data_IF_412817161944
#
_entry.id   IF_412817161944
#
_cell.length_a   1.000
_cell.length_b   1.000
_cell.length_c   1.000
_cell.angle_alpha   90.00
_cell.angle_beta   90.00
_cell.angle_gamma   90.00
#
_symmetry.space_group_name_H-M   'P 1'
#
loop_
_entity.id
_entity.type
_entity.pdbx_description
1 polymer ?
#
# COMPACT_ATOMS: atom_id res chain seq x y z
N UNK A 1 66.09 -41.48 4.59
CA UNK A 1 65.42 -42.08 5.61
C UNK A 1 64.89 -43.04 5.78
N UNK A 2 65.27 -43.93 6.25
CA UNK A 2 64.51 -45.51 5.91
C UNK A 2 63.14 -45.25 6.76
N UNK A 3 62.65 -47.06 5.81
CA UNK A 3 60.84 -46.50 6.78
C UNK A 3 60.40 -47.00 7.83
N UNK A 4 61.69 -47.44 8.59
CA UNK A 4 61.79 -48.01 10.36
C UNK A 4 62.22 -46.76 10.78
N UNK A 5 62.14 -45.88 10.63
CA UNK A 5 62.77 -44.23 11.34
C UNK A 5 61.38 -43.59 11.26
N UNK A 6 60.76 -43.54 10.09
CA UNK A 6 59.54 -42.98 10.22
C UNK A 6 58.41 -43.08 11.31
N UNK A 7 58.15 -45.08 10.97
CA UNK A 7 57.26 -45.02 12.57
C UNK A 7 58.01 -45.88 13.93
N UNK A 8 58.70 -44.70 14.28
CA UNK A 8 59.06 -45.03 15.44
C UNK A 8 58.40 -44.21 16.69
N UNK A 9 57.83 -43.89 18.03
CA UNK A 9 57.13 -43.60 19.13
C UNK A 9 57.89 -43.93 20.22
N UNK A 10 58.71 -42.84 20.40
CA UNK A 10 59.65 -42.92 21.81
C UNK A 10 59.22 -41.55 22.78
N UNK A 11 59.88 -42.07 24.46
CA UNK A 11 59.20 -40.83 25.18
C UNK A 11 61.22 -40.60 25.33
N UNK A 12 61.24 -39.01 25.78
CA UNK A 12 62.34 -38.46 26.23
C UNK A 12 62.54 -38.89 27.90
N UNK A 13 63.83 -38.95 28.20
CA UNK A 13 64.15 -39.08 29.65
C UNK A 13 63.39 -37.79 30.54
N UNK A 14 62.63 -36.67 29.39
CA UNK A 14 62.47 -35.76 29.88
C UNK A 14 60.64 -35.77 29.96
N UNK A 15 60.32 -36.50 29.60
CA UNK A 15 59.08 -37.26 29.73
C UNK A 15 58.35 -36.94 28.32
N UNK A 16 58.82 -36.27 27.26
CA UNK A 16 57.87 -36.05 25.79
C UNK A 16 58.50 -36.94 24.88
N UNK A 17 57.11 -37.05 24.32
CA UNK A 17 56.69 -37.98 23.49
C UNK A 17 57.15 -37.94 21.74
N UNK A 18 57.98 -38.48 21.35
CA UNK A 18 58.29 -38.28 20.02
C UNK A 18 57.75 -38.94 19.00
N UNK A 19 57.15 -38.20 18.35
CA UNK A 19 57.05 -39.23 16.93
C UNK A 19 57.06 -38.54 15.63
N UNK A 20 56.81 -39.19 14.29
CA UNK A 20 57.22 -38.15 13.12
C UNK A 20 55.87 -37.89 12.24
N UNK A 21 55.70 -37.42 11.68
CA UNK A 21 54.33 -37.05 10.70
C UNK A 21 54.88 -37.85 9.30
N UNK A 22 53.95 -37.71 8.22
CA UNK A 22 54.34 -38.00 7.34
C UNK A 22 55.50 -38.12 6.15
N UNK A 23 55.84 -36.83 6.30
CA UNK A 23 57.06 -35.83 5.92
C UNK A 23 58.21 -36.29 6.44
N UNK A 24 58.48 -37.05 7.67
CA UNK A 24 59.18 -37.22 8.56
C UNK A 24 59.87 -36.09 9.59
N UNK A 25 58.75 -34.95 9.98
CA UNK A 25 58.88 -33.97 10.65
C UNK A 25 58.27 -34.51 12.40
N UNK A 26 59.39 -34.20 13.48
CA UNK A 26 58.80 -34.18 14.86
C UNK A 26 57.77 -33.56 15.23
N UNK A 27 57.41 -33.83 16.55
CA UNK A 27 56.07 -32.42 17.05
C UNK A 27 56.68 -31.71 17.26
N UNK A 28 55.94 -30.61 16.65
CA UNK A 28 56.03 -28.95 17.13
C UNK A 28 56.02 -28.73 18.63
N UNK A 29 56.73 -28.43 19.47
CA UNK A 29 56.57 -28.13 20.72
C UNK A 29 57.87 -27.15 20.90
N UNK A 30 57.46 -26.11 21.19
CA UNK A 30 57.77 -24.63 21.53
C UNK A 30 57.67 -23.80 22.29
N UNK A 31 58.50 -23.23 23.70
CA UNK A 31 58.24 -22.55 24.15
C UNK A 31 57.98 -20.85 23.79
N UNK A 32 56.87 -20.21 24.60
CA UNK A 32 56.37 -18.48 24.48
C UNK A 32 57.01 -18.33 25.44
N UNK A 33 58.21 -17.17 24.27
CA UNK A 33 59.00 -16.41 25.67
C UNK A 33 58.93 -14.62 25.16
N UNK A 34 58.88 -13.53 26.46
CA UNK A 34 58.63 -12.58 26.41
C UNK A 34 60.00 -11.68 26.93
N UNK A 35 60.36 -10.63 26.23
CA UNK A 35 61.45 -10.03 27.08
C UNK A 35 60.79 -8.55 27.89
N UNK A 36 61.24 -8.58 29.20
CA UNK A 36 60.86 -7.36 30.12
C UNK A 36 61.71 -6.59 30.30
N UNK A 37 61.36 -5.45 30.36
CA UNK A 37 62.62 -4.23 30.24
C UNK A 37 62.55 -4.69 32.00
N UNK A 38 63.45 -4.39 32.73
CA UNK A 38 63.59 -4.07 34.15
C UNK A 38 63.81 -2.59 35.00
N UNK A 39 64.14 -2.27 35.61
CA UNK A 39 64.04 -1.17 36.32
C UNK A 39 65.70 -0.54 36.01
N UNK A 40 66.84 -1.49 35.67
CA UNK A 40 67.78 -1.20 35.94
C UNK A 40 68.32 -1.03 34.31
N UNK A 41 67.45 -1.16 33.30
CA UNK A 41 67.43 -1.02 31.51
C UNK A 41 68.01 -2.46 30.93
N UNK A 42 67.81 -3.61 31.74
CA UNK A 42 68.16 -4.81 31.33
C UNK A 42 67.31 -5.60 30.95
N UNK A 43 67.04 -6.41 29.95
CA UNK A 43 66.24 -7.26 29.67
C UNK A 43 66.37 -8.57 30.44
N UNK A 44 64.92 -8.89 31.07
CA UNK A 44 64.84 -10.05 31.42
C UNK A 44 64.04 -11.54 30.28
N UNK A 45 64.40 -12.34 29.97
CA UNK A 45 63.52 -13.37 29.65
C UNK A 45 62.59 -13.99 30.17
N UNK A 46 61.41 -14.08 30.28
CA UNK A 46 60.50 -14.82 31.08
C UNK A 46 59.66 -16.08 29.92
N UNK A 47 59.57 -16.96 30.65
CA UNK A 47 58.43 -18.13 29.78
C UNK A 47 57.00 -17.48 30.32
N UNK A 48 56.06 -17.32 29.13
CA UNK A 48 54.90 -17.00 28.95
C UNK A 48 53.86 -18.05 28.69
N UNK A 49 54.45 -19.07 28.13
CA UNK A 49 53.49 -19.89 27.18
C UNK A 49 54.18 -21.06 26.88
N UNK A 50 53.85 -22.31 26.37
CA UNK A 50 53.74 -23.17 25.35
C UNK A 50 52.66 -23.21 24.51
N UNK A 51 53.25 -23.94 23.08
CA UNK A 51 52.92 -24.41 22.37
C UNK A 51 53.01 -25.95 21.87
N UNK A 52 52.51 -27.10 21.74
CA UNK A 52 52.51 -28.49 21.16
C UNK A 52 51.37 -29.03 20.57
N UNK A 53 52.10 -29.38 19.73
CA UNK A 53 50.98 -30.55 18.60
C UNK A 53 51.14 -32.04 18.83
N UNK A 54 50.02 -32.23 19.79
CA UNK A 54 49.49 -33.82 19.81
C UNK A 54 49.77 -34.60 18.83
N UNK A 55 50.05 -35.85 18.92
CA UNK A 55 49.57 -36.89 18.35
C UNK A 55 48.76 -36.90 17.05
N UNK A 56 47.61 -36.74 17.58
CA UNK A 56 46.37 -36.54 17.19
C UNK A 56 46.57 -35.94 16.09
N UNK A 57 47.82 -34.68 15.72
CA UNK A 57 47.28 -33.42 15.15
C UNK A 57 47.06 -32.21 16.34
N UNK A 58 46.04 -32.32 17.34
CA UNK A 58 45.76 -31.30 17.87
C UNK A 58 47.01 -30.52 17.99
N UNK A 59 46.86 -29.00 17.61
CA UNK A 59 47.57 -27.96 18.06
C UNK A 59 46.78 -27.06 19.74
N UNK A 60 47.88 -26.85 20.03
CA UNK A 60 47.25 -26.85 21.59
C UNK A 60 48.17 -25.70 21.95
N UNK A 61 47.66 -24.04 22.22
CA UNK A 61 48.59 -22.86 22.72
C UNK A 61 48.36 -22.17 23.45
N UNK A 62 49.04 -22.25 25.10
CA UNK A 62 48.69 -21.94 26.16
C UNK A 62 49.60 -20.91 25.98
N UNK A 63 48.67 -19.34 26.76
CA UNK A 63 49.52 -18.12 26.94
C UNK A 63 48.73 -18.10 28.61
N UNK A 64 49.91 -17.76 29.11
CA UNK A 64 49.70 -17.67 30.94
C UNK A 64 49.22 -15.48 30.59
N UNK A 65 48.09 -15.79 30.91
CA UNK A 65 47.41 -14.40 31.06
C UNK A 65 47.32 -13.58 32.41
N UNK A 66 48.10 -14.59 32.98
CA UNK A 66 48.30 -13.83 34.62
C UNK A 66 49.65 -13.24 34.77
N UNK A 67 50.74 -13.32 33.81
CA UNK A 67 51.86 -12.38 33.58
C UNK A 67 51.05 -11.65 32.97
N UNK A 68 51.77 -10.21 33.52
CA UNK A 68 51.96 -8.59 33.14
C UNK A 68 52.31 -8.59 31.90
N UNK A 69 52.13 -8.89 30.61
CA UNK A 69 53.01 -8.81 29.54
C UNK A 69 52.71 -7.94 28.92
N UNK A 70 52.06 -6.50 29.37
CA UNK A 70 51.92 -5.29 28.57
C UNK A 70 52.04 -4.21 29.63
N UNK A 71 51.89 -4.35 30.90
CA UNK A 71 52.09 -3.14 31.70
C UNK A 71 53.28 -2.93 31.42
N UNK A 72 54.14 -1.66 32.26
CA UNK A 72 52.99 -1.30 33.13
C UNK A 72 51.99 -0.08 32.08
N UNK A 73 52.35 0.00 30.58
CA UNK A 73 51.71 1.04 29.70
C UNK A 73 50.56 0.56 29.28
N UNK A 74 50.18 -1.00 29.22
CA UNK A 74 48.74 -1.22 28.51
C UNK A 74 48.43 -1.87 29.36
N UNK A 75 46.89 -1.95 29.94
CA UNK A 75 45.96 -2.67 30.82
C UNK A 75 45.99 -4.20 30.21
N UNK A 76 45.89 -3.95 28.96
CA UNK A 76 44.92 -4.84 27.82
C UNK A 76 46.53 -5.34 26.76
N UNK A 77 46.08 -6.49 25.72
CA UNK A 77 46.95 -6.88 24.90
C UNK A 77 46.47 -5.87 23.77
N UNK A 78 47.16 -5.18 22.66
CA UNK A 78 46.95 -4.28 22.24
C UNK A 78 46.37 -4.58 20.46
N UNK A 79 45.17 -4.27 20.34
CA UNK A 79 44.79 -4.67 18.97
C UNK A 79 45.76 -4.20 18.02
N UNK A 80 45.78 -5.28 16.48
CA UNK A 80 46.69 -4.40 15.62
C UNK A 80 45.54 -4.29 14.23
N UNK A 81 44.54 -3.15 14.58
CA UNK A 81 43.45 -2.82 14.11
C UNK A 81 43.98 -1.81 13.09
N UNK A 82 43.97 -1.62 11.53
CA UNK A 82 43.99 -0.84 10.86
C UNK A 82 43.30 0.15 10.75
N UNK A 83 41.90 0.23 11.38
CA UNK A 83 41.03 1.04 11.35
C UNK A 83 39.89 0.56 12.70
N UNK A 84 39.28 1.45 12.96
CA UNK A 84 37.97 0.61 14.40
C UNK A 84 37.11 0.54 13.56
N UNK A 85 35.94 -1.22 14.27
CA UNK A 85 34.79 -1.76 13.63
C UNK A 85 33.79 -0.46 13.24
N UNK A 86 33.48 -0.66 11.81
CA UNK A 86 32.09 -0.08 11.64
C UNK A 86 31.03 -0.10 12.63
N UNK A 87 30.44 1.04 12.93
CA UNK A 87 29.13 0.99 13.91
C UNK A 87 27.99 0.62 13.22
N UNK A 88 26.82 0.05 13.65
CA UNK A 88 25.78 -0.33 13.30
C UNK A 88 25.23 0.90 12.76
N UNK A 89 24.53 0.48 11.36
CA UNK A 89 24.04 1.39 10.55
C UNK A 89 25.14 2.08 9.67
N UNK A 90 25.99 1.33 9.04
CA UNK A 90 27.53 1.05 8.30
C UNK A 90 27.72 0.15 8.05
N UNK A 91 28.31 0.00 6.84
CA UNK A 91 28.89 -1.15 6.10
C UNK A 91 30.16 -0.76 5.64
N UNK A 92 31.16 -2.05 5.70
CA UNK A 92 32.30 -2.02 5.05
C UNK A 92 32.66 -1.24 3.72
N UNK A 93 33.42 -0.38 3.34
CA UNK A 93 33.47 0.03 2.26
C UNK A 93 34.70 -0.15 1.79
N UNK A 94 35.37 -0.49 0.64
CA UNK A 94 36.83 -1.31 0.32
C UNK A 94 37.22 0.23 0.01
N UNK A 95 38.69 0.26 0.22
CA UNK A 95 39.57 1.53 -0.43
C UNK A 95 40.55 0.88 -1.12
N UNK A 96 40.66 1.55 -2.50
CA UNK A 96 41.61 1.05 -3.31
C UNK A 96 43.10 1.44 -2.96
N UNK A 97 43.70 0.63 -2.83
CA UNK A 97 45.10 0.23 -3.28
C UNK A 97 45.32 -0.01 -1.80
N UNK A 98 44.96 -0.46 -0.73
CA UNK A 98 44.78 -0.59 0.67
C UNK A 98 44.89 -2.31 0.82
N UNK A 99 44.99 -3.15 1.64
CA UNK A 99 44.84 -4.19 2.15
C UNK A 99 43.35 -4.66 2.35
N UNK A 100 42.85 -5.69 2.33
CA UNK A 100 41.87 -6.31 2.81
C UNK A 100 41.25 -5.80 4.26
N UNK A 101 41.79 -5.54 5.37
CA UNK A 101 42.20 -5.42 6.80
C UNK A 101 41.52 -3.48 6.76
N UNK A 102 42.16 -3.09 5.66
CA UNK A 102 41.63 -1.10 5.83
C UNK A 102 40.45 -1.19 5.08
N UNK A 103 39.57 -0.59 6.30
CA UNK A 103 38.42 -0.72 4.83
C UNK A 103 38.18 1.00 6.13
N UNK A 104 36.39 1.72 4.77
CA UNK A 104 36.25 2.65 5.72
C UNK A 104 34.90 2.20 5.80
N UNK A 105 34.14 2.88 6.67
CA UNK A 105 32.58 2.98 7.30
C UNK A 105 31.71 4.09 6.64
N UNK A 106 30.77 2.89 5.57
CA UNK A 106 30.17 3.89 4.19
C UNK A 106 28.37 3.33 5.09
N UNK A 107 27.93 4.68 4.81
CA UNK A 107 26.38 4.65 5.62
C UNK A 107 26.08 4.17 4.90
N UNK A 108 24.64 2.64 5.45
CA UNK A 108 24.01 2.22 4.63
C UNK A 108 22.98 3.02 4.18
N UNK A 109 22.56 2.52 2.42
CA UNK A 109 21.71 3.25 1.84
C UNK A 109 20.20 3.96 1.48
N UNK A 110 19.33 4.46 1.25
CA UNK A 110 18.15 4.79 2.04
C UNK A 110 17.16 3.51 1.90
N UNK A 111 16.15 2.79 2.81
CA UNK A 111 15.73 1.68 2.74
C UNK A 111 17.01 0.87 3.20
N UNK A 112 17.67 0.87 3.24
CA UNK A 112 18.95 -0.26 3.74
C UNK A 112 19.49 -0.12 5.42
N UNK A 113 19.06 -0.95 6.01
CA UNK A 113 19.90 -0.81 7.27
C UNK A 113 20.79 -2.11 7.87
N UNK A 114 21.59 -1.60 8.73
CA UNK A 114 22.59 -3.38 9.70
C UNK A 114 22.80 -2.50 10.70
N UNK A 115 22.39 -3.57 11.27
CA UNK A 115 22.49 -3.99 13.41
C UNK A 115 23.54 -4.62 14.36
N UNK A 116 24.36 -5.21 13.28
CA UNK A 116 25.94 -5.51 13.27
C UNK A 116 27.04 -4.92 13.25
N UNK A 117 27.41 -4.71 14.08
CA UNK A 117 28.36 -3.74 14.36
C UNK A 117 29.77 -4.29 13.31
N UNK A 118 30.32 -3.71 12.12
CA UNK A 118 31.81 -3.97 11.89
C UNK A 118 31.02 -4.80 10.38
N UNK A 119 29.68 -4.63 9.69
CA UNK A 119 29.02 -5.29 8.82
C UNK A 119 29.47 -5.32 7.76
N UNK A 120 29.62 -6.24 6.51
CA UNK A 120 30.39 -6.32 5.40
C UNK A 120 29.11 -5.53 4.84
N UNK A 121 28.10 -5.73 4.49
CA UNK A 121 26.97 -5.47 3.88
C UNK A 121 25.81 -5.04 4.44
N UNK A 122 25.23 -3.86 4.01
CA UNK A 122 23.35 -3.59 4.22
C UNK A 122 22.40 -4.29 3.89
N UNK A 123 20.95 -4.77 4.69
CA UNK A 123 20.46 -5.36 4.19
C UNK A 123 18.73 -4.09 3.60
N UNK A 124 18.19 -4.73 2.88
CA UNK A 124 16.60 -4.15 2.25
C UNK A 124 15.98 -4.17 3.69
N UNK A 125 15.45 -3.41 3.90
CA UNK A 125 13.96 -3.09 4.52
C UNK A 125 12.44 -3.70 4.02
N UNK A 126 11.66 -4.38 4.19
CA UNK A 126 10.23 -4.59 3.61
C UNK A 126 9.71 -3.65 2.80
N UNK A 127 9.26 -4.13 2.24
CA UNK A 127 8.40 -2.96 1.34
C UNK A 127 7.35 -1.62 2.33
N UNK A 128 6.94 -2.36 3.34
CA UNK A 128 5.81 -1.80 4.42
C UNK A 128 6.73 -1.20 5.39
N UNK A 129 8.03 -1.41 5.56
CA UNK A 129 8.81 -1.10 6.74
C UNK A 129 10.06 0.03 5.61
N UNK A 130 10.29 1.16 6.19
CA UNK A 130 11.57 2.16 6.07
C UNK A 130 12.30 2.44 7.44
N UNK A 131 14.10 1.98 6.55
CA UNK A 131 14.70 1.97 7.55
C UNK A 131 15.19 3.82 8.04
N UNK A 132 14.93 3.17 9.88
CA UNK A 132 15.31 4.17 10.65
C UNK A 132 16.44 5.35 10.14
N UNK A 133 16.37 6.39 10.80
CA UNK A 133 17.38 8.09 10.96
C UNK A 133 18.34 7.42 11.23
N UNK A 134 18.92 6.37 12.07
CA UNK A 134 20.15 5.65 12.16
C UNK A 134 20.94 4.37 11.34
N UNK A 135 19.94 4.11 10.50
CA UNK A 135 20.19 3.29 9.64
C UNK A 135 20.53 1.57 10.22
N UNK A 136 19.68 1.44 11.40
CA UNK A 136 19.85 0.44 12.30
C UNK A 136 18.74 -0.89 12.30
N UNK A 137 17.80 0.05 12.12
CA UNK A 137 16.38 -0.99 12.26
C UNK A 137 15.45 -0.98 11.25
N UNK A 138 14.33 -1.38 10.65
CA UNK A 138 13.77 -1.34 9.73
C UNK A 138 12.23 -0.67 10.46
N UNK A 139 11.57 0.37 10.38
CA UNK A 139 10.11 0.67 11.03
C UNK A 139 9.62 0.47 10.45
N UNK A 140 7.42 0.35 10.81
CA UNK A 140 6.95 0.47 9.88
C UNK A 140 7.17 1.98 9.41
N UNK A 141 6.04 2.04 8.05
CA UNK A 141 5.81 3.12 7.16
C UNK A 141 4.89 3.77 7.50
N UNK A 142 4.35 5.20 7.64
CA UNK A 142 3.47 5.58 8.10
C UNK A 142 1.96 5.49 7.20
N UNK A 143 1.17 5.46 7.05
CA UNK A 143 0.07 5.06 6.67
C UNK A 143 -0.74 6.78 6.44
N UNK A 144 -0.84 6.88 4.97
CA UNK A 144 -1.25 8.05 4.54
C UNK A 144 -2.96 7.47 3.53
N UNK A 145 -3.97 8.57 4.26
CA UNK A 145 -5.29 8.03 3.13
C UNK A 145 -5.94 9.14 3.05
N UNK A 146 -7.13 9.80 2.16
CA UNK A 146 -7.60 10.58 2.64
C UNK A 146 -8.18 10.94 3.68
N UNK A 147 -8.12 11.63 4.64
CA UNK A 147 -8.47 11.63 6.19
C UNK A 147 -10.26 12.79 6.24
N UNK A 148 -10.68 12.61 7.42
CA UNK A 148 -11.93 13.85 7.57
C UNK A 148 -11.26 14.90 8.04
N UNK A 149 -9.97 14.58 8.65
CA UNK A 149 -9.34 15.32 9.12
C UNK A 149 -8.61 16.85 8.49
N UNK A 150 -8.24 16.31 6.98
CA UNK A 150 -7.13 16.91 5.90
C UNK A 150 -8.49 18.05 5.36
N UNK A 151 -8.15 19.04 4.69
CA UNK A 151 -8.33 20.27 3.97
C UNK A 151 -9.42 19.83 2.90
N UNK A 152 -8.87 18.88 1.99
CA UNK A 152 -9.86 18.44 1.01
C UNK A 152 -10.86 17.33 1.72
N UNK A 153 -10.68 16.45 2.58
CA UNK A 153 -11.48 15.67 3.22
C UNK A 153 -12.77 16.36 3.94
N UNK A 154 -12.42 17.60 5.02
CA UNK A 154 -13.12 18.28 5.56
C UNK A 154 -14.48 18.95 4.70
N UNK A 155 -13.51 20.16 3.39
CA UNK A 155 -14.75 20.26 2.86
C UNK A 155 -15.30 19.29 1.79
N UNK A 156 -14.79 18.26 1.24
CA UNK A 156 -16.11 17.63 0.59
C UNK A 156 -17.06 17.09 1.57
N UNK A 157 -16.64 16.72 2.86
CA UNK A 157 -17.87 15.87 3.59
C UNK A 157 -18.43 17.46 3.89
N UNK A 158 -18.28 18.42 4.01
CA UNK A 158 -19.04 19.82 4.29
C UNK A 158 -19.90 20.14 3.56
N UNK A 159 -19.78 19.45 2.22
CA UNK A 159 -20.36 20.22 0.62
C UNK A 159 -21.52 19.22 0.60
N UNK A 160 -21.29 17.41 1.34
CA UNK A 160 -21.94 16.57 1.08
C UNK A 160 -23.18 16.71 2.00
N UNK A 161 -22.92 17.11 3.39
CA UNK A 161 -23.76 17.53 4.08
C UNK A 161 -24.66 18.51 4.23
N UNK A 162 -24.50 19.90 3.59
CA UNK A 162 -24.97 20.68 3.14
C UNK A 162 -25.78 20.54 2.02
N UNK A 163 -25.64 19.60 1.18
CA UNK A 163 -26.15 18.79 -0.15
C UNK A 163 -27.37 18.14 0.55
N UNK A 164 -27.18 17.39 1.28
CA UNK A 164 -27.76 16.21 2.30
C UNK A 164 -28.89 16.88 2.52
N UNK A 165 -28.60 18.10 3.72
CA UNK A 165 -29.74 18.84 4.52
C UNK A 165 -30.62 19.88 3.42
N UNK A 166 -29.73 20.38 2.52
CA UNK A 166 -30.82 21.12 1.50
C UNK A 166 -32.08 19.96 0.64
N UNK A 167 -31.34 18.31 0.18
CA UNK A 167 -32.36 17.90 -0.49
C UNK A 167 -33.22 17.32 0.78
N UNK A 168 -33.05 17.32 1.98
CA UNK A 168 -34.18 16.71 2.88
C UNK A 168 -35.13 17.52 3.34
N UNK A 169 -34.89 19.23 3.26
CA UNK A 169 -35.91 20.18 3.49
C UNK A 169 -36.53 20.04 2.05
N UNK A 170 -36.14 19.90 0.73
CA UNK A 170 -36.80 19.78 -0.27
C UNK A 170 -38.37 18.50 -0.50
N UNK A 171 -37.27 17.08 0.28
CA UNK A 171 -38.33 16.38 0.05
C UNK A 171 -39.28 16.27 1.31
N UNK A 172 -38.97 17.19 2.86
CA UNK A 172 -39.76 17.69 3.74
C UNK A 172 -40.87 18.40 3.12
N UNK A 173 -40.81 19.64 2.53
CA UNK A 173 -41.54 20.56 1.93
C UNK A 173 -42.24 19.45 0.57
N UNK A 174 -42.27 18.66 -0.36
CA UNK A 174 -42.55 17.66 -0.96
C UNK A 174 -43.37 16.70 -0.66
N UNK A 175 -43.62 16.10 0.73
CA UNK A 175 -43.95 15.58 1.42
C UNK A 175 -45.14 16.54 2.55
N UNK A 176 -45.12 17.30 2.55
CA UNK A 176 -46.13 18.43 3.23
C UNK A 176 -47.30 19.05 2.05
N UNK A 177 -46.50 18.87 0.76
CA UNK A 177 -47.41 19.55 -0.11
C UNK A 177 -48.22 18.37 -0.92
N UNK A 178 -47.57 16.90 -0.47
CA UNK A 178 -48.12 15.71 -1.32
C UNK A 178 -49.38 15.75 -2.25
N UNK A 179 -50.54 16.14 -1.55
CA UNK A 179 -52.05 16.27 -2.43
C UNK A 179 -52.17 17.46 -3.08
N UNK A 180 -50.92 18.18 -3.10
CA UNK A 180 -51.34 19.58 -4.07
C UNK A 180 -51.00 18.86 -5.85
N UNK A 181 -51.87 20.01 -6.22
CA UNK A 181 -52.54 19.23 -7.91
C UNK A 181 -51.23 19.34 -8.88
N UNK A 182 -49.91 20.29 -8.05
CA UNK A 182 -48.66 20.33 -8.95
C UNK A 182 -48.00 18.92 -8.71
N UNK A 183 -47.72 18.50 -7.48
CA UNK A 183 -47.09 17.64 -6.88
C UNK A 183 -47.88 16.30 -7.58
N UNK A 184 -49.42 16.09 -8.07
CA UNK A 184 -50.18 15.14 -8.76
C UNK A 184 -49.90 15.02 -9.99
N UNK A 185 -49.57 16.22 -10.87
CA UNK A 185 -49.00 16.35 -11.96
C UNK A 185 -47.72 15.77 -12.85
N UNK A 186 -46.65 16.10 -11.53
CA UNK A 186 -45.87 15.57 -11.72
C UNK A 186 -45.09 14.45 -10.70
N UNK A 187 -45.79 13.50 -11.00
CA UNK A 187 -45.51 11.92 -10.85
C UNK A 187 -45.41 11.45 -9.49
N UNK A 188 -45.49 12.02 -8.49
CA UNK A 188 -45.33 12.19 -7.13
C UNK A 188 -44.05 10.59 -6.57
N UNK A 189 -44.60 9.47 -7.13
CA UNK A 189 -43.68 8.69 -6.49
C UNK A 189 -42.24 8.41 -7.28
N UNK A 190 -41.90 9.60 -8.81
CA UNK A 190 -41.20 9.16 -9.11
C UNK A 190 -40.31 10.57 -8.84
N UNK A 191 -40.52 11.37 -8.61
CA UNK A 191 -40.29 12.74 -7.79
C UNK A 191 -39.72 12.35 -6.46
N UNK A 192 -40.18 11.39 -5.32
CA UNK A 192 -40.11 11.52 -4.74
C UNK A 192 -38.94 10.07 -4.41
N UNK A 193 -38.97 9.24 -5.35
CA UNK A 193 -37.47 8.50 -5.26
C UNK A 193 -36.21 9.28 -6.37
N UNK A 194 -36.48 9.90 -6.77
CA UNK A 194 -35.33 10.87 -7.23
C UNK A 194 -35.15 11.49 -5.79
N UNK A 195 -35.70 12.47 -5.06
CA UNK A 195 -35.19 13.18 -4.05
C UNK A 195 -34.43 12.23 -3.21
N UNK A 196 -35.02 11.20 -2.57
CA UNK A 196 -34.42 9.84 -1.87
C UNK A 196 -33.20 9.44 -2.16
N UNK A 197 -32.91 9.17 -3.70
CA UNK A 197 -32.18 8.37 -4.69
C UNK A 197 -30.31 9.60 -4.54
N UNK A 198 -30.94 11.12 -4.82
CA UNK A 198 -30.54 12.38 -4.67
C UNK A 198 -29.89 12.71 -2.94
N UNK A 199 -30.14 12.21 -1.92
CA UNK A 199 -29.76 12.11 -0.78
C UNK A 199 -28.81 11.24 -0.39
N UNK A 200 -29.30 9.76 -0.94
CA UNK A 200 -28.51 8.48 -1.17
C UNK A 200 -27.03 8.78 -1.58
N UNK A 201 -26.88 9.60 -2.70
CA UNK A 201 -25.85 9.88 -3.65
C UNK A 201 -24.97 10.94 -2.69
N UNK A 202 -25.43 11.98 -1.86
CA UNK A 202 -24.76 13.02 -1.29
C UNK A 202 -23.79 11.84 0.02
N UNK A 203 -24.97 11.12 0.40
CA UNK A 203 -24.05 9.73 1.58
C UNK A 203 -22.95 9.63 0.92
N UNK A 204 -23.24 8.80 -0.06
CA UNK A 204 -22.66 7.56 -0.46
C UNK A 204 -21.10 8.29 -0.66
N UNK A 205 -20.66 9.46 -1.03
CA UNK A 205 -19.45 10.44 -1.40
C UNK A 205 -18.76 9.88 0.37
N UNK A 206 -19.24 9.73 1.36
CA UNK A 206 -18.15 9.60 2.59
C UNK A 206 -17.87 8.74 2.63
N UNK A 207 -18.70 6.81 1.92
CA UNK A 207 -17.87 6.04 1.68
C UNK A 207 -16.18 5.91 0.97
N UNK A 208 -16.54 7.18 0.19
CA UNK A 208 -14.83 7.56 -0.62
C UNK A 208 -14.07 8.07 0.69
N UNK A 209 -14.58 8.86 1.67
CA UNK A 209 -13.77 9.62 2.58
C UNK A 209 -12.94 8.80 3.93
N UNK A 210 -12.10 8.41 4.15
CA UNK A 210 -11.63 8.13 5.50
C UNK A 210 -10.87 6.82 5.26
N UNK A 211 -10.62 6.18 6.85
CA UNK A 211 -9.60 5.23 6.39
C UNK A 211 -10.43 3.66 5.29
N UNK A 212 -9.84 3.63 4.29
CA UNK A 212 -10.30 2.12 3.52
C UNK A 212 -9.95 1.00 4.03
N UNK A 213 -11.40 0.24 4.70
CA UNK A 213 -11.06 -1.04 4.91
C UNK A 213 -11.68 -2.33 3.95
N UNK A 214 -11.31 -3.28 4.13
CA UNK A 214 -12.21 -4.07 3.00
C UNK A 214 -13.66 -3.89 2.67
N UNK A 215 -14.51 -3.73 3.94
CA UNK A 215 -15.44 -3.75 3.58
C UNK A 215 -15.85 -2.44 2.72
N UNK A 216 -15.65 -1.30 3.34
CA UNK A 216 -15.45 0.07 2.58
C UNK A 216 -15.11 -0.48 1.25
N UNK A 217 -13.97 -0.76 0.92
CA UNK A 217 -13.63 -0.81 -0.85
C UNK A 217 -14.60 -1.88 -1.55
N UNK A 218 -15.59 -3.22 -1.35
CA UNK A 218 -16.31 -3.19 -1.52
C UNK A 218 -17.47 -3.08 -2.06
N UNK A 219 -18.24 -1.83 -1.16
CA UNK A 219 -19.77 -0.87 -1.02
C UNK A 219 -19.38 -0.14 -1.94
N UNK A 220 -18.74 0.60 -1.67
CA UNK A 220 -17.95 2.19 -2.07
C UNK A 220 -18.29 1.97 -3.87
N UNK A 221 -18.19 1.04 -4.39
CA UNK A 221 -18.03 1.64 -5.62
C UNK A 221 -19.95 0.77 -6.18
N UNK A 222 -20.33 -0.05 -5.75
CA UNK A 222 -21.30 -0.99 -5.90
C UNK A 222 -22.69 -0.11 -5.20
N UNK A 223 -22.48 0.54 -4.34
CA UNK A 223 -23.86 1.42 -3.72
C UNK A 223 -23.52 2.85 -4.38
N UNK A 224 -22.48 3.37 -4.99
CA UNK A 224 -22.26 4.58 -5.87
C UNK A 224 -23.13 4.15 -7.34
N UNK A 225 -23.03 3.04 -7.73
CA UNK A 225 -23.30 2.94 -8.79
C UNK A 225 -24.91 2.59 -8.77
N UNK A 226 -25.46 1.80 -7.61
CA UNK A 226 -26.97 1.39 -7.51
C UNK A 226 -27.64 2.56 -7.21
N UNK A 227 -26.82 3.37 -6.36
CA UNK A 227 -27.86 4.78 -6.53
C UNK A 227 -28.14 5.37 -7.10
N UNK A 228 -27.16 5.38 -7.86
CA UNK A 228 -26.66 6.64 -9.10
C UNK A 228 -27.54 6.22 -10.43
N UNK A 229 -28.14 5.38 -10.64
CA UNK A 229 -28.62 4.61 -11.50
C UNK A 229 -29.96 4.58 -11.24
N UNK A 230 -30.28 4.47 -9.84
CA UNK A 230 -31.93 4.79 -9.98
C UNK A 230 -32.50 6.40 -9.88
N UNK A 231 -30.95 7.10 -9.57
CA UNK A 231 -31.40 8.60 -10.09
C UNK A 231 -31.64 8.70 -11.53
N UNK A 232 -30.92 8.64 -12.19
CA UNK A 232 -30.84 8.54 -13.70
C UNK A 232 -31.97 7.91 -14.56
N UNK A 233 -31.98 6.51 -13.88
CA UNK A 233 -33.32 6.16 -14.59
C UNK A 233 -34.64 6.89 -14.38
N UNK A 234 -34.32 7.01 -12.51
CA UNK A 234 -35.92 7.78 -12.42
C UNK A 234 -35.82 9.05 -13.36
N UNK A 235 -35.00 9.72 -13.82
CA UNK A 235 -35.20 10.92 -14.70
C UNK A 235 -35.38 10.79 -15.94
N UNK A 236 -34.67 9.43 -16.39
CA UNK A 236 -35.08 8.87 -17.87
C UNK A 236 -36.70 8.31 -18.25
N UNK A 237 -37.23 7.72 -16.98
CA UNK A 237 -38.40 7.19 -17.12
C UNK A 237 -39.54 8.19 -17.02
N UNK A 238 -39.22 9.07 -16.42
CA UNK A 238 -40.25 10.58 -16.08
C UNK A 238 -39.88 11.76 -17.64
N UNK A 239 -39.04 11.21 -18.28
CA UNK A 239 -39.20 12.23 -19.53
C UNK A 239 -39.81 10.99 -20.49
N UNK A 240 -39.25 10.16 -20.77
CA UNK A 240 -39.94 9.22 -21.68
C UNK A 240 -41.19 9.05 -21.35
N UNK A 241 -41.88 9.11 -19.94
CA UNK A 241 -43.05 9.17 -19.44
C UNK A 241 -44.54 10.72 -20.46
N UNK A 242 -43.77 11.20 -20.75
CA UNK A 242 -43.79 12.71 -20.95
C UNK A 242 -44.02 12.62 -22.38
N UNK A 243 -42.93 12.17 -23.48
CA UNK A 243 -43.53 11.77 -24.56
C UNK A 243 -44.30 11.34 -24.94
N UNK A 244 -44.37 9.98 -24.37
CA UNK A 244 -45.45 8.87 -24.39
C UNK A 244 -46.87 9.60 -24.30
N UNK A 245 -46.95 10.25 -23.38
CA UNK A 245 -47.84 11.04 -23.21
C UNK A 245 -48.46 12.05 -24.26
N UNK A 246 -47.80 12.76 -24.79
CA UNK A 246 -47.56 13.77 -25.98
C UNK A 246 -47.88 12.92 -27.28
N UNK A 247 -47.15 11.75 -27.54
CA UNK A 247 -47.35 11.04 -28.87
C UNK A 247 -48.73 9.96 -28.69
N UNK A 248 -49.05 9.99 -27.32
CA UNK A 248 -50.60 9.23 -27.48
C UNK A 248 -51.68 10.08 -27.80
N UNK A 249 -51.48 11.30 -27.32
CA UNK A 249 -52.68 11.75 -27.64
C UNK A 249 -52.80 12.52 -29.49
N UNK A 250 -51.51 11.87 -29.68
CA UNK A 250 -52.30 12.27 -31.68
C UNK A 250 -52.89 10.66 -32.23
N UNK A 251 -54.17 11.43 -33.28
CA UNK A 251 -55.16 9.97 -33.62
C UNK A 251 -54.21 9.35 -34.39
N UNK A 252 -54.74 8.11 -34.36
CA UNK A 252 -53.55 6.42 -34.99
C UNK A 252 -52.59 6.32 -34.33
N UNK A 253 -52.25 6.56 -32.77
CA UNK A 253 -51.03 5.87 -32.35
C UNK A 253 -51.32 4.59 -31.14
N UNK A 254 -50.28 3.70 -31.68
CA UNK A 254 -50.49 2.47 -31.00
C UNK A 254 -49.64 2.46 -29.25
N UNK A 255 -49.45 3.99 -29.38
CA UNK A 255 -48.47 3.96 -28.03
C UNK A 255 -49.78 4.31 -26.89
N UNK A 256 -50.93 4.53 -26.98
CA UNK A 256 -52.08 4.55 -26.25
C UNK A 256 -52.19 3.72 -25.12
N UNK A 257 -51.88 2.12 -25.10
CA UNK A 257 -52.11 1.20 -24.59
C UNK A 257 -50.96 1.46 -23.43
N UNK A 258 -49.87 2.04 -23.40
CA UNK A 258 -48.40 2.11 -22.96
C UNK A 258 -48.70 3.18 -21.86
N UNK A 259 -49.98 4.24 -21.83
CA UNK A 259 -49.56 5.37 -21.35
C UNK A 259 -50.34 4.92 -19.44
N UNK A 260 -49.34 5.47 -19.01
CA UNK A 260 -49.69 4.74 -17.23
C UNK A 260 -48.53 5.30 -16.67
N UNK A 261 -48.20 5.06 -15.41
CA UNK A 261 -47.31 5.32 -14.64
C UNK A 261 -46.54 4.08 -14.00
N UNK A 262 -47.42 2.89 -14.26
CA UNK A 262 -46.73 1.58 -14.31
C UNK A 262 -45.57 1.32 -15.10
N UNK A 263 -45.85 1.75 -16.23
CA UNK A 263 -44.34 1.56 -17.48
C UNK A 263 -43.13 2.41 -16.75
N UNK A 264 -43.54 3.84 -15.90
CA UNK A 264 -42.05 4.31 -15.74
C UNK A 264 -41.64 3.28 -14.23
N UNK A 265 -42.39 2.46 -13.80
CA UNK A 265 -41.64 1.99 -12.53
C UNK A 265 -41.13 0.91 -13.38
N UNK A 266 -41.69 -0.04 -14.27
CA UNK A 266 -41.32 -1.24 -15.04
C UNK A 266 -39.58 -0.73 -15.78
N UNK A 267 -39.49 0.63 -16.07
CA UNK A 267 -38.53 0.98 -16.45
C UNK A 267 -37.30 1.17 -15.51
N UNK A 268 -37.48 1.63 -14.29
CA UNK A 268 -36.67 2.17 -13.74
C UNK A 268 -36.11 0.22 -12.87
N UNK A 269 -36.76 -0.14 -12.85
CA UNK A 269 -36.37 -1.40 -11.92
C UNK A 269 -35.79 -2.48 -13.23
N UNK A 270 -35.85 -2.26 -14.48
CA UNK A 270 -35.20 -3.36 -15.54
C UNK A 270 -34.50 -2.51 -15.31
N UNK A 271 -33.92 -1.40 -15.72
CA UNK A 271 -32.35 -0.85 -14.99
C UNK A 271 -31.62 -1.08 -14.09
N UNK A 272 -32.30 -0.81 -13.25
CA UNK A 272 -31.50 -1.50 -11.69
C UNK A 272 -31.24 -2.67 -11.55
N UNK A 273 -32.30 -3.42 -12.26
CA UNK A 273 -32.02 -5.28 -12.16
C UNK A 273 -30.51 -5.09 -12.82
N UNK A 274 -30.35 -4.31 -14.23
CA UNK A 274 -29.16 -4.33 -15.06
C UNK A 274 -27.82 -4.21 -14.18
N UNK A 275 -28.42 -3.68 -13.49
CA UNK A 275 -26.66 -2.73 -13.08
C UNK A 275 -26.65 -3.75 -11.73
N UNK A 276 -27.37 -4.31 -10.84
CA UNK A 276 -27.17 -5.43 -9.76
C UNK A 276 -26.79 -6.37 -10.32
N UNK A 277 -27.27 -6.48 -11.63
CA UNK A 277 -26.62 -8.03 -12.12
C UNK A 277 -25.36 -7.94 -12.57
N UNK A 278 -25.10 -6.69 -13.48
CA UNK A 278 -23.26 -6.21 -13.57
C UNK A 278 -22.47 -6.17 -12.45
N UNK A 279 -22.91 -5.77 -11.29
CA UNK A 279 -22.38 -5.40 -10.01
C UNK A 279 -21.96 -6.79 -9.42
N UNK A 280 -22.96 -7.51 -9.24
CA UNK A 280 -23.07 -8.97 -9.02
C UNK A 280 -21.80 -9.79 -9.39
N UNK A 281 -21.48 -9.60 -10.85
CA UNK A 281 -20.75 -10.61 -11.45
C UNK A 281 -19.55 -9.84 -11.22
N UNK A 282 -19.26 -8.88 -10.96
CA UNK A 282 -18.05 -8.09 -10.97
C UNK A 282 -17.63 -8.75 -9.31
N UNK A 283 -18.53 -8.34 -8.41
CA UNK A 283 -18.34 -9.14 -7.27
C UNK A 283 -17.65 -10.44 -7.01
N UNK A 284 -18.86 -11.56 -7.88
CA UNK A 284 -18.16 -12.41 -7.80
C UNK A 284 -16.98 -13.25 -8.40
N UNK A 285 -16.47 -11.98 -9.47
CA UNK A 285 -15.06 -12.51 -10.78
C UNK A 285 -13.77 -12.03 -9.83
N UNK A 286 -14.26 -10.40 -9.78
CA UNK A 286 -12.65 -10.14 -9.45
C UNK A 286 -13.17 -8.45 -8.38
N UNK A 287 -13.67 -8.69 -7.31
CA UNK A 287 -14.06 -7.61 -6.33
C UNK A 287 -12.98 -7.21 -6.14
N UNK A 288 -13.51 -5.60 -5.68
CA UNK A 288 -12.51 -4.45 -5.09
C UNK A 288 -11.57 -4.92 -3.87
N UNK A 289 -10.55 -4.61 -3.94
CA UNK A 289 -9.78 -5.13 -2.23
C UNK A 289 -8.86 -4.04 -1.87
N UNK A 290 -8.61 -4.11 -0.92
CA UNK A 290 -7.69 -3.13 0.15
C UNK A 290 -5.99 -3.29 -0.66
N UNK A 291 -5.79 -2.20 -1.03
CA UNK A 291 -4.40 -2.29 -1.80
C UNK A 291 -3.29 -0.73 -1.28
N UNK A 292 -2.26 -1.35 -0.73
CA UNK A 292 -1.14 -0.24 -0.36
C UNK A 292 0.00 -0.47 -1.46
N UNK A 293 -0.05 0.89 -1.71
CA UNK A 293 0.55 1.51 -2.71
C UNK A 293 1.86 2.41 -1.83
N UNK A 294 3.06 1.09 -2.22
CA UNK A 294 4.75 1.39 -1.77
C UNK A 294 5.38 1.85 -2.26
N UNK A 295 5.30 2.48 -3.85
CA UNK A 295 5.99 2.62 -4.61
C UNK A 295 6.38 4.42 -4.75
N UNK A 296 5.19 5.00 -4.43
CA UNK A 296 5.01 6.38 -4.77
C UNK A 296 5.41 7.23 -4.00
N UNK A 297 5.84 6.80 -2.68
CA UNK A 297 6.89 7.71 -1.65
C UNK A 297 7.56 6.38 -0.90
N UNK A 298 8.80 6.95 -0.61
CA UNK A 298 10.08 6.27 0.74
C UNK A 298 9.38 6.20 1.77
N UNK A 299 8.66 7.29 1.99
CA UNK A 299 8.35 7.48 3.59
C UNK A 299 6.70 6.85 4.49
N UNK A 300 5.76 6.94 3.37
CA UNK A 300 4.39 6.47 3.37
C UNK A 300 4.48 5.67 2.62
N UNK A 301 2.82 5.02 2.72
CA UNK A 301 2.00 4.07 2.59
C UNK A 301 0.78 4.02 2.05
N UNK A 302 0.37 4.62 0.75
CA UNK A 302 -0.91 5.16 0.28
C UNK A 302 -1.87 4.01 0.26
N UNK A 303 -2.77 3.89 1.36
CA UNK A 303 -4.15 2.73 1.63
C UNK A 303 -4.90 3.14 0.35
N UNK A 304 -5.24 2.37 -0.50
CA UNK A 304 -6.07 2.84 -1.37
C UNK A 304 -6.88 1.13 -1.45
N UNK A 305 -8.42 1.29 -2.33
CA UNK A 305 -8.62 0.53 -2.88
C UNK A 305 -8.53 0.04 -4.11
N UNK A 306 -8.22 -1.19 -4.81
CA UNK A 306 -7.80 -1.27 -5.80
C UNK A 306 -9.72 -2.22 -6.48
N UNK A 307 -9.93 -1.57 -7.22
CA UNK A 307 -11.52 -1.87 -8.30
C UNK A 307 -11.09 -3.53 -8.57
N UNK A 308 -9.29 -4.29 -8.64
CA UNK A 308 -9.88 -5.69 -9.08
C UNK A 308 -9.75 -5.84 -10.01
N UNK A 309 -11.10 -5.07 -11.27
CA UNK A 309 -11.03 -5.50 -12.57
C UNK A 309 -11.08 -4.26 -13.47
N UNK A 310 -10.18 -3.71 -14.18
CA UNK A 310 -10.19 -2.50 -14.91
C UNK A 310 -11.39 -2.79 -15.75
N UNK A 311 -11.68 -4.12 -16.67
CA UNK A 311 -13.07 -4.09 -17.44
C UNK A 311 -14.09 -3.93 -16.74
N UNK A 312 -14.50 -4.64 -15.78
CA UNK A 312 -15.54 -4.77 -15.20
C UNK A 312 -16.20 -3.52 -14.40
N UNK A 313 -15.03 -2.93 -13.88
CA UNK A 313 -15.34 -1.02 -13.38
C UNK A 313 -15.56 -0.25 -14.30
N UNK A 314 -15.12 -0.01 -16.27
CA UNK A 314 -15.26 0.80 -16.99
C UNK A 314 -16.53 -0.19 -17.70
N UNK A 315 -16.89 -0.96 -17.48
CA UNK A 315 -18.51 -1.87 -17.72
C UNK A 315 -19.36 -1.31 -16.72
N UNK A 316 -19.28 -1.28 -15.38
CA UNK A 316 -20.24 -0.87 -14.83
C UNK A 316 -20.42 1.00 -14.97
N UNK A 317 -18.68 1.81 -15.53
CA UNK A 317 -19.32 3.04 -15.76
C UNK A 317 -20.07 3.26 -16.93
N UNK A 318 -19.72 2.35 -18.08
CA UNK A 318 -20.08 2.23 -19.47
C UNK A 318 -21.88 2.06 -19.22
N UNK A 319 -22.10 1.69 -18.58
CA UNK A 319 -23.44 1.18 -18.18
C UNK A 319 -24.62 2.54 -17.64
N UNK A 320 -24.05 3.34 -16.67
CA UNK A 320 -23.81 4.76 -16.20
C UNK A 320 -24.34 5.79 -17.45
N UNK A 321 -23.17 5.95 -18.09
CA UNK A 321 -22.87 6.54 -19.22
C UNK A 321 -23.92 6.28 -20.14
N UNK A 322 -23.94 4.91 -20.63
CA UNK A 322 -24.69 4.93 -21.44
C UNK A 322 -26.62 5.02 -21.03
N UNK A 323 -26.97 5.20 -19.99
CA UNK A 323 -28.30 5.67 -19.17
C UNK A 323 -28.22 7.13 -19.21
N UNK A 324 -27.02 7.54 -19.08
CA UNK A 324 -27.00 8.89 -18.63
C UNK A 324 -27.22 9.95 -20.44
N UNK A 325 -26.58 9.07 -21.17
CA UNK A 325 -26.43 9.60 -22.66
C UNK A 325 -28.25 9.00 -23.07
N UNK A 326 -28.90 8.09 -23.02
CA UNK A 326 -30.13 7.71 -23.38
C UNK A 326 -31.32 9.10 -22.41
N UNK A 327 -30.91 8.97 -21.50
CA UNK A 327 -31.54 10.31 -20.74
C UNK A 327 -31.44 11.29 -21.23
N UNK A 328 -30.40 11.75 -21.34
CA UNK A 328 -30.29 13.29 -22.17
C UNK A 328 -30.89 13.21 -24.00
N UNK A 329 -30.74 12.12 -24.66
CA UNK A 329 -31.48 12.32 -25.78
C UNK A 329 -33.33 12.22 -25.65
N UNK A 330 -33.55 11.51 -24.31
CA UNK A 330 -34.99 12.13 -24.33
C UNK A 330 -35.42 12.94 -23.90
N UNK A 331 -34.94 13.39 -22.66
CA UNK A 331 -34.60 14.95 -22.44
C UNK A 331 -34.79 15.94 -23.42
N UNK A 332 -33.88 15.91 -24.56
CA UNK A 332 -33.32 16.70 -25.82
C UNK A 332 -34.68 16.89 -26.32
N UNK A 333 -35.42 15.18 -27.02
CA UNK A 333 -36.73 15.02 -27.57
C UNK A 333 -37.52 15.39 -27.03
N UNK A 334 -37.72 15.81 -25.39
CA UNK A 334 -39.24 16.11 -24.46
C UNK A 334 -38.50 18.14 -24.90
N UNK A 335 -37.83 18.50 -25.01
CA UNK A 335 -37.48 20.11 -25.15
C UNK A 335 -38.80 20.58 -25.63
N UNK A 336 -38.92 20.88 -26.79
CA UNK A 336 -39.69 21.32 -28.01
C UNK A 336 -41.51 20.88 -27.43
N UNK A 337 -41.38 20.10 -26.26
CA UNK A 337 -42.97 19.78 -26.16
C UNK A 337 -43.65 20.77 -25.02
N UNK A 338 -44.97 21.63 -24.94
CA UNK A 338 -45.22 22.58 -24.54
C UNK A 338 -45.82 22.20 -22.83
N UNK A 339 -44.44 22.16 -21.98
CA UNK A 339 -44.30 21.16 -20.80
C UNK A 339 -44.56 22.53 -19.89
N UNK A 340 -45.86 22.47 -18.89
CA UNK A 340 -45.80 22.96 -17.82
C UNK A 340 -44.51 23.62 -16.90
N UNK A 341 -44.21 24.73 -16.82
CA UNK A 341 -43.17 25.07 -16.15
C UNK A 341 -41.39 25.04 -16.41
N UNK A 342 -41.33 24.66 -18.05
CA UNK A 342 -40.07 24.65 -18.94
C UNK A 342 -39.35 23.44 -17.71
N UNK A 343 -39.84 22.62 -17.46
CA UNK A 343 -39.67 21.14 -16.80
C UNK A 343 -38.60 20.81 -17.70
N UNK A 344 -38.66 20.42 -18.99
CA UNK A 344 -37.74 19.61 -19.81
C UNK A 344 -36.75 20.15 -19.90
N UNK A 345 -36.68 21.52 -20.08
CA UNK A 345 -35.81 22.59 -20.29
C UNK A 345 -34.23 22.12 -19.36
N UNK A 346 -34.75 22.37 -18.18
CA UNK A 346 -34.37 22.29 -16.89
C UNK A 346 -33.26 20.31 -16.87
N UNK A 347 -34.67 19.87 -17.24
CA UNK A 347 -33.76 18.05 -17.13
C UNK A 347 -32.71 18.20 -18.07
N UNK A 348 -32.81 18.76 -19.37
CA UNK A 348 -32.22 18.53 -20.64
C UNK A 348 -30.62 19.00 -20.34
N UNK A 349 -30.64 20.34 -19.54
CA UNK A 349 -29.38 21.51 -18.91
C UNK A 349 -28.45 20.37 -17.89
N UNK A 350 -29.26 20.06 -17.56
CA UNK A 350 -29.13 19.10 -15.67
C UNK A 350 -27.77 17.73 -16.78
N UNK A 351 -28.98 17.10 -17.22
CA UNK A 351 -28.09 15.95 -17.82
C UNK A 351 -27.01 16.46 -19.01
N UNK A 352 -27.15 17.66 -19.54
CA UNK A 352 -26.10 17.92 -20.42
C UNK A 352 -24.78 18.34 -19.38
N UNK A 353 -24.69 19.13 -18.16
CA UNK A 353 -24.02 18.83 -17.44
C UNK A 353 -23.25 18.06 -16.73
N UNK A 354 -24.60 16.91 -16.22
CA UNK A 354 -24.12 15.64 -16.12
C UNK A 354 -23.31 14.77 -17.49
N UNK A 355 -23.30 14.81 -18.78
CA UNK A 355 -22.54 14.10 -19.60
C UNK A 355 -21.33 14.88 -19.68
N UNK A 356 -20.80 15.86 -19.43
CA UNK A 356 -20.08 16.73 -19.72
C UNK A 356 -19.13 16.19 -18.54
N UNK A 357 -19.79 15.96 -17.38
CA UNK A 357 -18.49 15.63 -16.33
C UNK A 357 -17.87 14.47 -16.42
N UNK A 358 -18.83 13.49 -17.09
CA UNK A 358 -18.09 11.97 -17.12
C UNK A 358 -17.34 12.11 -18.38
N UNK A 359 -17.47 12.82 -19.28
CA UNK A 359 -16.50 12.83 -20.51
C UNK A 359 -15.05 13.56 -20.07
N UNK A 360 -15.27 14.83 -18.75
CA UNK A 360 -13.83 14.83 -18.24
C UNK A 360 -13.84 13.94 -17.06
N UNK A 361 -14.47 12.97 -16.62
CA UNK A 361 -13.70 12.20 -15.62
C UNK A 361 -12.84 10.42 -15.94
N UNK A 362 -13.09 10.15 -17.46
CA UNK A 362 -12.42 9.06 -18.12
C UNK A 362 -10.95 9.42 -18.17
N UNK A 363 -10.65 11.26 -19.10
CA UNK A 363 -9.49 11.09 -19.09
C UNK A 363 -8.65 11.26 -17.75
N UNK A 364 -9.34 11.97 -16.97
CA UNK A 364 -8.56 12.51 -15.56
C UNK A 364 -8.44 11.32 -14.94
N UNK A 365 -9.27 9.99 -14.73
CA UNK A 365 -9.18 8.77 -14.14
C UNK A 365 -7.99 8.05 -14.79
N UNK A 366 -7.12 7.90 -16.08
CA UNK A 366 -6.64 7.40 -16.78
C UNK A 366 -5.25 8.01 -16.77
N UNK A 367 -5.11 9.36 -16.19
CA UNK A 367 -3.87 10.22 -16.02
C UNK A 367 -3.22 9.90 -14.78
#
# INVERSE_FOLDING_TARGET
INTFVRNVTFVTPSGDTIFFNDKGDPPAQFDVMTFLLLPNRTFARQKVGSFHVLSDGTKLLHINSSADLWGPYYKEMPQSLCNEPCAPGYRKAKIEGKPSCCYDCAKCADGEMSNTTDALSCFRCSEYEKSNKQRTGCVPKEINYLSYTDTLGATLTSIALVLFIAASVVLGIFVRYWETPIVRANNQNLSFLLLISLMLCFLCTLLFIGRPTQICCLLRQVTFSIIFTISVSTVMAKTLTVIIAFNATKPGSKLKKYVGTQLATILVTVCCLGEMMISAVWMASNPPFLDADTLTDINTVFLMCNEGSVLFFFSVIGYMTALALFSFIAAFLAKDFPDRFNEAKNITFSMLGFCSVWGAFVPAYLS
#
